data_IF_512451251191
#
_entry.id   IF_512451251191
#
_cell.length_a   1.000
_cell.length_b   1.000
_cell.length_c   1.000
_cell.angle_alpha   90.00
_cell.angle_beta   90.00
_cell.angle_gamma   90.00
#
_symmetry.space_group_name_H-M   'P 1'
#
loop_
_entity.id
_entity.type
_entity.pdbx_description
1 polymer ?
#
# COMPACT_ATOMS: atom_id res chain seq x y z
N UNK A 1 13.39 -9.95 -21.72
CA UNK A 1 12.31 -10.48 -20.33
C UNK A 1 12.59 -10.59 -19.40
N UNK A 2 12.42 -9.59 -18.76
CA UNK A 2 13.36 -10.41 -16.85
C UNK A 2 12.23 -11.07 -16.22
N UNK A 3 12.59 -12.06 -15.59
CA UNK A 3 12.24 -12.96 -14.92
C UNK A 3 11.29 -12.35 -13.63
N UNK A 4 9.87 -12.52 -13.74
CA UNK A 4 9.10 -12.02 -12.63
C UNK A 4 8.61 -13.13 -11.65
N UNK A 5 9.23 -14.78 -11.90
CA UNK A 5 8.83 -15.08 -10.79
C UNK A 5 9.28 -15.32 -9.30
N UNK A 6 8.50 -15.06 -8.33
CA UNK A 6 8.82 -15.30 -7.26
C UNK A 6 8.83 -16.13 -6.02
N UNK A 7 9.35 -16.59 -4.95
CA UNK A 7 9.54 -17.08 -3.88
C UNK A 7 9.45 -16.41 -2.37
N UNK A 8 7.69 -16.22 -2.59
CA UNK A 8 7.41 -15.42 -0.91
C UNK A 8 6.93 -16.52 -0.20
N UNK A 9 8.21 -16.41 1.24
CA UNK A 9 8.22 -17.16 2.16
C UNK A 9 8.15 -18.84 1.97
N UNK A 10 8.53 -19.19 0.64
CA UNK A 10 8.09 -20.74 0.30
C UNK A 10 7.31 -20.93 -0.71
N UNK A 11 6.12 -19.75 -0.88
CA UNK A 11 5.28 -19.81 -1.88
C UNK A 11 6.03 -19.49 -3.30
N UNK A 12 5.79 -20.23 -4.08
CA UNK A 12 5.93 -19.95 -5.72
C UNK A 12 4.99 -19.22 -6.27
N UNK A 13 5.21 -18.12 -6.82
CA UNK A 13 4.33 -17.97 -8.08
C UNK A 13 4.97 -17.41 -9.45
N UNK A 14 3.92 -17.24 -10.34
CA UNK A 14 4.82 -17.11 -11.86
C UNK A 14 5.56 -15.56 -11.58
N UNK A 15 4.39 -14.48 -11.22
CA UNK A 15 4.37 -13.01 -10.94
C UNK A 15 4.30 -12.78 -9.45
N UNK A 16 4.83 -11.54 -9.16
CA UNK A 16 4.49 -10.87 -8.11
C UNK A 16 2.92 -10.51 -7.83
N UNK A 17 2.14 -10.44 -8.91
CA UNK A 17 0.71 -9.56 -8.39
C UNK A 17 0.02 -10.70 -8.16
N UNK A 18 -0.29 -10.56 -6.97
CA UNK A 18 -1.63 -11.52 -6.02
C UNK A 18 -2.84 -10.51 -5.97
N UNK A 19 -3.98 -11.35 -6.65
CA UNK A 19 -5.30 -10.27 -5.99
C UNK A 19 -5.60 -10.59 -4.43
N UNK A 20 -5.76 -9.34 -3.58
CA UNK A 20 -6.20 -9.02 -2.51
C UNK A 20 -7.38 -10.00 -1.67
N UNK A 21 -7.35 -10.43 -0.54
CA UNK A 21 -8.55 -11.06 -0.07
C UNK A 21 -9.52 -9.99 -0.19
N UNK A 22 -10.85 -9.73 -0.79
CA UNK A 22 -11.49 -8.78 -1.14
C UNK A 22 -12.64 -9.38 -2.05
N UNK A 23 -13.85 -8.39 -2.77
CA UNK A 23 -14.35 -8.85 -3.62
C UNK A 23 -14.23 -10.13 -4.58
N UNK A 24 -13.09 -9.46 -5.07
CA UNK A 24 -12.32 -10.09 -6.45
C UNK A 24 -12.48 -11.71 -6.34
N UNK A 25 -12.03 -12.32 -5.29
CA UNK A 25 -12.08 -13.57 -4.35
C UNK A 25 -12.81 -13.77 -3.84
N UNK A 26 -13.95 -13.69 -4.36
CA UNK A 26 -15.06 -14.11 -3.17
C UNK A 26 -15.67 -15.68 -3.64
N UNK A 27 -15.35 -16.00 -4.72
CA UNK A 27 -15.63 -17.15 -5.81
C UNK A 27 -14.20 -18.24 -5.96
N UNK A 28 -14.13 -19.40 -6.71
CA UNK A 28 -12.93 -20.06 -7.47
C UNK A 28 -13.59 -19.50 -9.06
N UNK A 29 -14.97 -19.33 -9.24
CA UNK A 29 -15.00 -18.56 -10.52
C UNK A 29 -14.20 -17.58 -10.57
N UNK A 30 -14.00 -16.28 -9.86
CA UNK A 30 -13.50 -15.21 -9.90
C UNK A 30 -11.50 -15.50 -10.03
N UNK A 31 -11.62 -16.42 -9.56
CA UNK A 31 -10.11 -16.62 -9.20
C UNK A 31 -9.68 -17.37 -10.43
N UNK A 32 -10.05 -18.01 -10.79
CA UNK A 32 -9.99 -19.23 -11.60
C UNK A 32 -9.52 -18.25 -12.85
N UNK A 33 -10.51 -17.07 -13.76
CA UNK A 33 -10.70 -16.10 -14.31
C UNK A 33 -9.70 -15.08 -14.08
N UNK A 34 -9.12 -14.70 -12.81
CA UNK A 34 -7.88 -13.89 -12.55
C UNK A 34 -6.85 -14.59 -12.80
N UNK A 35 -6.11 -16.16 -12.87
CA UNK A 35 -5.60 -16.86 -13.50
C UNK A 35 -5.25 -16.85 -14.78
N UNK A 36 -5.76 -17.58 -15.31
CA UNK A 36 -7.03 -16.91 -16.83
C UNK A 36 -6.09 -16.00 -17.61
N UNK A 37 -6.23 -14.28 -16.64
CA UNK A 37 -5.68 -13.14 -17.34
C UNK A 37 -4.33 -13.37 -16.98
N UNK A 38 -3.78 -13.62 -16.02
CA UNK A 38 -2.73 -14.06 -15.64
C UNK A 38 -1.59 -13.81 -14.24
N UNK A 39 -2.44 -12.84 -13.72
CA UNK A 39 -2.40 -12.74 -11.75
C UNK A 39 -1.69 -14.32 -11.69
N UNK A 40 -0.44 -14.10 -10.58
CA UNK A 40 0.29 -14.59 -10.05
C UNK A 40 -0.05 -15.30 -8.94
N UNK A 41 -0.86 -14.88 -8.33
CA UNK A 41 -1.59 -15.53 -7.24
C UNK A 41 -2.62 -14.52 -6.93
N UNK A 42 -3.72 -15.01 -5.67
CA UNK A 42 -4.84 -14.98 -5.23
C UNK A 42 -4.82 -15.13 -4.12
N UNK A 43 -5.56 -14.14 -2.92
CA UNK A 43 -5.48 -14.54 -1.49
C UNK A 43 -7.33 -14.14 -1.64
N UNK A 44 -7.65 -15.45 -1.17
CA UNK A 44 -9.22 -15.94 -1.07
C UNK A 44 -9.49 -15.44 -0.05
N UNK A 45 -10.96 -14.85 -0.18
CA UNK A 45 -11.79 -13.49 0.75
C UNK A 45 -11.73 -15.07 1.82
N UNK A 46 -11.40 -13.77 2.80
CA UNK A 46 -11.39 -14.04 4.21
C UNK A 46 -12.61 -15.32 4.90
N UNK A 47 -12.09 -15.99 5.30
CA UNK A 47 -12.71 -17.68 5.77
C UNK A 47 -12.94 -17.42 7.59
N UNK A 48 -14.14 -17.98 7.59
CA UNK A 48 -14.63 -18.08 9.27
C UNK A 48 -16.16 -18.20 9.44
N UNK A 49 -16.68 -17.92 10.65
CA UNK A 49 -18.20 -18.19 10.53
C UNK A 49 -18.72 -17.81 9.69
N UNK A 50 -19.99 -17.69 9.00
CA UNK A 50 -20.80 -17.38 8.25
C UNK A 50 -21.39 -16.35 8.57
N UNK A 51 -21.14 -14.94 8.34
CA UNK A 51 -21.60 -13.69 8.43
C UNK A 51 -23.01 -13.29 7.48
N UNK A 52 -23.70 -12.06 7.89
CA UNK A 52 -24.56 -11.51 6.93
C UNK A 52 -23.94 -10.44 6.75
N UNK A 53 -23.83 -10.19 5.30
CA UNK A 53 -23.64 -8.64 4.72
C UNK A 53 -24.35 -8.06 4.46
N UNK A 54 -24.81 -6.77 5.22
CA UNK A 54 -26.08 -5.68 4.65
C UNK A 54 -25.76 -5.46 3.13
N UNK A 55 -26.95 -4.33 2.78
CA UNK A 55 -27.92 -4.49 1.60
C UNK A 55 -27.12 -2.84 1.24
N UNK A 56 -26.52 -2.32 0.27
CA UNK A 56 -25.74 -0.98 0.34
C UNK A 56 -24.25 -1.04 1.05
N UNK A 57 -23.47 -1.64 0.96
CA UNK A 57 -21.54 -1.66 1.84
C UNK A 57 -20.80 -1.21 0.68
N UNK A 58 -20.81 -0.28 -0.38
CA UNK A 58 -20.35 0.51 -1.25
C UNK A 58 -20.02 1.71 -1.15
N UNK A 59 -19.13 2.67 -1.22
CA UNK A 59 -19.60 4.00 -1.91
C UNK A 59 -18.09 4.32 -2.79
N UNK A 60 -17.66 5.57 -3.29
CA UNK A 60 -16.70 5.65 -3.84
C UNK A 60 -16.93 7.69 -3.96
N UNK A 61 -15.57 7.43 -3.33
CA UNK A 61 -15.09 9.08 -3.40
C UNK A 61 -14.53 9.71 -5.05
N UNK A 62 -14.84 10.57 -5.26
CA UNK A 62 -14.91 11.80 -6.60
C UNK A 62 -13.81 12.39 -6.15
N UNK A 63 -13.28 12.61 -7.38
CA UNK A 63 -12.46 13.66 -7.32
C UNK A 63 -11.68 14.57 -8.84
N UNK A 64 -11.92 15.58 -8.92
CA UNK A 64 -11.78 16.75 -10.24
C UNK A 64 -12.12 16.22 -11.42
N UNK A 65 -13.43 15.58 -10.87
CA UNK A 65 -14.16 15.17 -12.56
C UNK A 65 -14.00 13.69 -12.83
N UNK A 66 -12.47 12.72 -12.29
CA UNK A 66 -12.76 11.41 -12.60
C UNK A 66 -13.68 10.64 -11.68
N UNK A 67 -14.74 9.74 -11.74
CA UNK A 67 -15.11 8.65 -11.10
C UNK A 67 -14.19 7.85 -10.43
N UNK A 68 -14.57 7.43 -9.49
CA UNK A 68 -14.40 6.49 -8.65
C UNK A 68 -12.16 6.72 -8.54
N UNK A 69 -12.24 7.45 -7.64
CA UNK A 69 -10.84 7.87 -6.59
C UNK A 69 -10.12 6.96 -5.79
N UNK A 70 -11.49 6.25 -5.31
CA UNK A 70 -11.18 5.15 -4.38
C UNK A 70 -12.14 5.16 -3.89
N UNK A 71 -12.90 3.70 -3.14
CA UNK A 71 -14.09 3.17 -2.81
C UNK A 71 -13.56 3.46 -1.12
N UNK A 72 -14.76 3.10 -0.47
CA UNK A 72 -15.44 2.90 0.46
C UNK A 72 -15.77 1.68 0.95
N UNK A 73 -16.00 0.98 2.01
CA UNK A 73 -16.72 -0.48 1.90
C UNK A 73 -17.06 -0.60 3.89
N UNK A 74 -18.13 -0.62 3.49
CA UNK A 74 -18.62 -1.89 5.07
C UNK A 74 -18.84 -3.21 4.92
N UNK A 75 -18.43 -4.10 4.31
CA UNK A 75 -18.28 -5.75 3.83
C UNK A 75 -17.84 -6.07 4.64
N UNK A 76 -18.25 -7.11 5.21
CA UNK A 76 -17.86 -8.12 6.24
C UNK A 76 -16.52 -9.20 5.46
N UNK A 77 -16.61 -10.26 6.23
CA UNK A 77 -15.92 -11.55 5.58
C UNK A 77 -16.80 -12.28 4.66
N UNK A 78 -16.34 -13.57 4.13
CA UNK A 78 -17.27 -14.08 3.15
C UNK A 78 -18.87 -14.92 3.97
N UNK A 79 -19.65 -14.36 3.11
CA UNK A 79 -21.26 -14.78 3.83
C UNK A 79 -21.90 -16.15 3.43
N UNK A 80 -20.71 -17.01 2.78
CA UNK A 80 -20.46 -18.17 1.72
C UNK A 80 -20.60 -19.30 2.98
N UNK A 81 -20.85 -19.99 2.41
CA UNK A 81 -20.29 -21.46 3.54
C UNK A 81 -19.51 -21.92 3.64
N UNK A 82 -18.44 -22.43 4.56
CA UNK A 82 -16.97 -22.58 4.40
C UNK A 82 -17.02 -24.06 3.23
N UNK A 83 -17.96 -24.42 3.60
CA UNK A 83 -17.83 -25.88 2.70
C UNK A 83 -17.75 -25.77 1.26
N UNK A 84 -18.51 -25.08 0.82
CA UNK A 84 -18.65 -23.90 -0.95
C UNK A 84 -17.26 -23.71 -1.15
N UNK A 85 -16.91 -22.96 -0.38
CA UNK A 85 -15.17 -22.34 -0.19
C UNK A 85 -14.00 -23.55 -0.38
N UNK A 86 -14.37 -24.68 0.21
CA UNK A 86 -13.16 -25.25 0.61
C UNK A 86 -13.31 -26.10 -0.91
N UNK A 87 -14.46 -26.71 -1.18
CA UNK A 87 -14.21 -27.28 -2.26
C UNK A 87 -13.86 -26.98 -3.31
N UNK A 88 -14.07 -25.58 -3.73
CA UNK A 88 -13.72 -24.35 -5.29
C UNK A 88 -12.22 -24.21 -4.84
N UNK A 89 -11.81 -23.81 -3.58
CA UNK A 89 -9.90 -23.52 -3.62
C UNK A 89 -9.57 -24.91 -3.56
N UNK A 90 -9.77 -26.19 -3.41
CA UNK A 90 -9.46 -27.37 -3.94
C UNK A 90 -9.52 -27.71 -5.27
N UNK A 91 -10.37 -27.43 -5.96
CA UNK A 91 -10.74 -27.41 -7.79
C UNK A 91 -10.27 -26.14 -8.07
N UNK A 92 -10.07 -25.09 -7.54
CA UNK A 92 -8.86 -23.80 -8.65
C UNK A 92 -7.44 -24.48 -8.39
N UNK A 93 -7.10 -25.11 -6.99
CA UNK A 93 -5.47 -25.28 -7.10
C UNK A 93 -5.23 -27.00 -8.10
N UNK A 94 -5.95 -27.76 -7.61
CA UNK A 94 -6.12 -28.53 -9.10
C UNK A 94 -5.81 -28.19 -10.28
N UNK A 95 -6.70 -27.08 -10.47
CA UNK A 95 -6.88 -26.96 -12.36
C UNK A 95 -4.99 -25.99 -12.34
N UNK A 96 -4.80 -24.92 -11.10
CA UNK A 96 -3.66 -23.98 -11.34
C UNK A 96 -2.52 -24.23 -10.12
N UNK A 97 -1.94 -25.49 -10.74
CA UNK A 97 -1.06 -25.86 -9.39
C UNK A 97 0.19 -24.62 -9.38
N UNK A 98 0.29 -24.47 -10.50
CA UNK A 98 1.99 -23.24 -10.16
C UNK A 98 1.46 -21.66 -10.08
N UNK A 99 -0.11 -21.63 -10.05
CA UNK A 99 -0.61 -20.21 -9.01
C UNK A 99 -0.20 -20.04 -7.61
N UNK A 100 -0.02 -19.15 -7.14
CA UNK A 100 -0.07 -19.10 -5.47
C UNK A 100 -1.42 -19.05 -5.08
N UNK A 101 -2.56 -19.94 -4.20
CA UNK A 101 -3.31 -19.62 -3.64
C UNK A 101 -3.21 -19.93 -2.13
N UNK A 102 -3.80 -18.16 -1.68
CA UNK A 102 -3.46 -18.04 -0.11
C UNK A 102 -5.02 -18.07 0.61
N UNK A 103 -5.65 -19.00 1.51
CA UNK A 103 -6.72 -18.66 2.19
C UNK A 103 -6.66 -17.83 3.49
N UNK A 104 -7.62 -16.68 3.12
CA UNK A 104 -7.30 -15.30 4.29
C UNK A 104 -8.30 -16.39 5.58
N UNK A 105 -8.06 -15.96 6.48
CA UNK A 105 -8.74 -16.59 7.63
C UNK A 105 -8.88 -15.77 8.88
N UNK A 106 -10.14 -15.96 9.33
CA UNK A 106 -10.44 -15.19 10.87
C UNK A 106 -11.43 -15.17 11.54
N UNK A 107 -11.49 -16.09 12.78
CA UNK A 107 -11.72 -16.64 13.80
C UNK A 107 -11.89 -16.04 14.80
N UNK A 108 -12.82 -16.30 15.65
CA UNK A 108 -12.52 -15.96 17.43
C UNK A 108 -11.48 -16.11 17.99
N UNK A 109 -10.82 -15.63 18.91
CA UNK A 109 -9.56 -15.83 19.36
C UNK A 109 -9.39 -16.45 20.59
N UNK A 110 -9.88 -17.84 20.18
CA UNK A 110 -9.93 -19.28 20.54
C UNK A 110 -9.06 -20.23 20.04
N UNK A 111 -8.05 -20.72 20.44
CA UNK A 111 -6.78 -21.52 20.02
C UNK A 111 -7.24 -22.64 19.51
N UNK A 112 -8.29 -23.20 19.86
CA UNK A 112 -8.80 -24.63 18.70
C UNK A 112 -9.97 -24.43 17.49
N UNK A 113 -10.43 -22.94 17.73
CA UNK A 113 -10.89 -22.23 16.94
C UNK A 113 -9.61 -22.32 15.55
N UNK A 114 -8.91 -21.47 15.55
CA UNK A 114 -7.68 -21.60 15.14
C UNK A 114 -7.38 -22.76 14.26
N UNK A 115 -7.15 -23.50 14.60
CA UNK A 115 -6.19 -24.80 15.02
C UNK A 115 -7.14 -25.61 13.75
N UNK A 116 -8.57 -25.95 14.00
CA UNK A 116 -9.86 -26.20 13.50
C UNK A 116 -9.65 -25.77 11.79
N UNK A 117 -9.64 -24.21 11.66
CA UNK A 117 -9.71 -23.87 10.12
C UNK A 117 -8.46 -23.74 9.56
N UNK A 118 -6.97 -23.82 10.10
CA UNK A 118 -6.17 -24.00 9.49
C UNK A 118 -6.07 -25.68 8.77
N UNK A 119 -6.49 -26.40 9.90
CA UNK A 119 -6.61 -28.23 9.27
C UNK A 119 -7.32 -28.29 7.70
N UNK A 120 -8.30 -27.62 8.08
CA UNK A 120 -9.38 -27.62 7.26
C UNK A 120 -8.96 -26.91 5.82
N UNK A 121 -8.42 -25.61 5.97
CA UNK A 121 -8.24 -24.93 5.02
C UNK A 121 -6.97 -25.60 4.31
N UNK A 122 -5.69 -25.98 4.87
CA UNK A 122 -4.69 -26.67 4.64
C UNK A 122 -4.95 -27.59 3.59
N UNK A 123 -6.15 -28.38 4.38
CA UNK A 123 -6.81 -29.77 3.28
C UNK A 123 -7.11 -29.64 2.23
N UNK A 124 -7.56 -28.55 1.89
CA UNK A 124 -7.95 -28.17 0.46
C UNK A 124 -7.23 -27.60 -0.35
N UNK A 125 -5.81 -27.82 -0.09
CA UNK A 125 -4.47 -27.60 -0.95
C UNK A 125 -4.06 -26.38 -1.03
N UNK A 126 -4.10 -25.19 -0.11
CA UNK A 126 -3.64 -23.67 -0.29
C UNK A 126 -2.28 -23.86 -0.56
N UNK A 127 -1.39 -23.34 -0.60
CA UNK A 127 0.05 -22.82 -0.60
C UNK A 127 0.56 -21.76 1.00
N UNK A 128 -0.36 -21.44 1.05
CA UNK A 128 -0.28 -20.34 2.74
C UNK A 128 -1.22 -20.29 2.87
N UNK A 129 -1.14 -19.01 4.21
CA UNK A 129 -2.68 -19.06 5.21
C UNK A 129 -2.14 -17.54 5.41
N UNK A 130 -3.33 -16.40 5.18
CA UNK A 130 -3.06 -15.20 5.34
C UNK A 130 -4.21 -14.62 7.39
N UNK A 131 -3.61 -14.30 8.00
CA UNK A 131 -4.36 -14.05 9.17
C UNK A 131 -5.15 -12.94 9.37
N UNK A 132 -6.12 -12.39 8.91
CA UNK A 132 -6.69 -11.45 9.06
C UNK A 132 -7.14 -10.08 10.13
N UNK A 133 -5.84 -9.53 10.68
CA UNK A 133 -5.86 -8.77 11.64
C UNK A 133 -6.65 -7.32 11.26
N UNK A 134 -7.28 -7.17 9.94
CA UNK A 134 -7.11 -5.61 9.66
C UNK A 134 -8.56 -5.15 9.33
N UNK A 135 -9.64 -6.40 9.33
CA UNK A 135 -11.09 -5.75 9.13
C UNK A 135 -11.08 -4.46 10.11
N UNK A 136 -11.26 -3.32 9.92
CA UNK A 136 -11.91 -2.44 11.01
C UNK A 136 -13.58 -2.10 11.41
N UNK A 137 -14.32 -2.81 10.70
CA UNK A 137 -15.68 -2.58 10.67
C UNK A 137 -16.52 -3.91 11.17
N UNK A 138 -17.62 -4.50 11.71
CA UNK A 138 -18.06 -5.96 12.43
C UNK A 138 -17.95 -6.46 12.54
N UNK A 139 -16.76 -6.49 12.91
CA UNK A 139 -15.95 -7.31 13.53
C UNK A 139 -15.35 -7.09 14.40
N UNK A 140 -14.85 -5.99 14.60
CA UNK A 140 -14.10 -5.64 15.71
C UNK A 140 -14.85 -5.37 17.01
N UNK A 141 -16.22 -5.22 16.92
CA UNK A 141 -17.26 -5.45 17.88
C UNK A 141 -17.19 -6.28 18.56
N UNK A 142 -16.87 -7.81 18.09
CA UNK A 142 -16.79 -9.17 18.16
C UNK A 142 -15.20 -9.40 19.23
N UNK A 143 -14.72 -8.11 18.23
CA UNK A 143 -13.22 -8.49 19.30
C UNK A 143 -12.46 -9.02 18.26
N UNK A 144 -13.02 -8.99 17.11
CA UNK A 144 -11.85 -9.70 15.74
C UNK A 144 -11.70 -8.68 14.87
N UNK A 145 -10.94 -8.72 14.09
CA UNK A 145 -10.36 -8.03 12.72
C UNK A 145 -9.07 -6.84 13.66
N UNK A 146 -9.43 -5.75 13.21
CA UNK A 146 -8.68 -4.51 13.71
C UNK A 146 -8.85 -4.53 15.51
N UNK A 147 -9.63 -4.96 16.07
CA UNK A 147 -9.74 -5.36 17.28
C UNK A 147 -8.32 -5.70 18.09
N UNK A 148 -8.26 -7.18 16.97
CA UNK A 148 -6.81 -8.17 17.36
C UNK A 148 -6.06 -7.09 17.22
N UNK A 149 -5.89 -7.05 15.88
CA UNK A 149 -4.64 -6.32 14.73
C UNK A 149 -4.16 -5.01 15.65
N UNK A 150 -4.70 -4.26 16.20
CA UNK A 150 -4.29 -3.28 17.34
C UNK A 150 -3.71 -3.51 18.04
N UNK A 151 -4.09 -4.78 18.91
CA UNK A 151 -3.41 -5.13 20.29
C UNK A 151 -1.30 -6.22 19.68
N UNK A 152 -0.24 -5.62 20.19
CA UNK A 152 0.59 -6.82 19.64
C UNK A 152 0.40 -7.75 20.22
N UNK A 153 -0.30 -8.45 21.62
CA UNK A 153 -0.15 -9.11 22.42
C UNK A 153 -1.31 -10.05 21.67
N UNK A 154 -1.86 -9.39 21.50
CA UNK A 154 -2.87 -10.57 20.41
C UNK A 154 -3.10 -11.09 19.43
N UNK A 155 -2.13 -10.21 18.52
CA UNK A 155 -1.67 -10.39 17.37
C UNK A 155 -0.43 -11.87 17.09
N UNK A 156 0.22 -11.27 18.15
CA UNK A 156 1.57 -12.33 18.54
C UNK A 156 1.01 -13.92 19.05
N UNK A 157 0.09 -13.86 20.05
CA UNK A 157 -0.47 -14.80 20.81
C UNK A 157 -1.51 -16.16 19.39
N UNK A 158 -2.04 -15.14 18.93
CA UNK A 158 -3.38 -15.85 17.64
C UNK A 158 -2.07 -16.01 16.74
N UNK A 159 -1.07 -15.52 16.25
CA UNK A 159 0.13 -16.46 15.17
C UNK A 159 0.80 -17.22 15.40
N UNK A 160 1.02 -17.54 17.34
CA UNK A 160 1.36 -18.18 17.43
C UNK A 160 0.85 -19.69 17.44
N UNK A 161 -0.62 -19.82 17.85
CA UNK A 161 -1.49 -20.64 17.40
C UNK A 161 -2.21 -21.32 16.48
N UNK A 162 -1.69 -20.38 15.35
CA UNK A 162 -1.82 -20.89 14.43
C UNK A 162 -0.66 -21.45 13.72
N UNK A 163 0.49 -21.36 13.96
CA UNK A 163 2.14 -21.85 13.65
C UNK A 163 2.25 -23.26 14.32
N UNK A 164 1.49 -23.27 15.09
CA UNK A 164 1.57 -24.76 16.75
C UNK A 164 0.97 -25.76 15.48
N UNK A 165 0.25 -25.69 14.40
CA UNK A 165 -0.52 -26.71 13.59
C UNK A 165 -0.26 -26.37 12.18
N UNK A 166 -0.23 -25.19 12.07
CA UNK A 166 0.50 -24.79 10.10
C UNK A 166 1.14 -25.37 9.59
N UNK A 167 1.32 -26.42 9.00
CA UNK A 167 2.40 -26.71 7.67
C UNK A 167 2.83 -25.85 6.56
N UNK A 168 1.48 -25.21 6.14
CA UNK A 168 2.03 -23.51 5.07
C UNK A 168 2.66 -22.73 5.81
N UNK A 169 2.95 -21.86 4.71
CA UNK A 169 3.51 -20.45 4.98
C UNK A 169 2.25 -19.62 5.80
N UNK A 170 2.62 -19.24 6.66
CA UNK A 170 2.15 -17.98 7.64
C UNK A 170 1.88 -16.40 7.45
N UNK A 171 1.07 -15.92 6.73
CA UNK A 171 1.00 -14.63 6.66
C UNK A 171 0.12 -13.91 7.50
N UNK A 172 0.91 -12.54 7.99
CA UNK A 172 0.13 -11.60 8.54
C UNK A 172 -0.49 -10.59 8.18
N UNK A 173 -1.64 -10.18 8.10
CA UNK A 173 -1.88 -8.87 7.58
C UNK A 173 -2.09 -7.64 8.81
N UNK A 174 -1.53 -7.11 8.32
CA UNK A 174 -2.01 -5.35 9.40
C UNK A 174 -2.49 -4.93 8.89
N UNK A 175 -3.23 -3.59 9.91
CA UNK A 175 -4.30 -2.94 9.79
C UNK A 175 -3.36 -1.54 10.28
N UNK A 176 -3.72 -0.29 9.28
CA UNK A 176 -3.02 0.59 9.40
C UNK A 176 -3.56 1.63 10.33
N UNK A 177 -4.91 0.85 10.92
CA UNK A 177 -5.21 1.79 11.97
C UNK A 177 -4.81 1.83 13.36
N UNK A 178 -3.65 2.27 13.40
CA UNK A 178 -2.34 2.15 14.90
C UNK A 178 -1.59 3.37 14.45
N UNK A 179 -1.15 3.16 15.76
CA UNK A 179 -0.32 4.86 16.11
C UNK A 179 1.32 4.18 15.41
N UNK A 180 1.70 3.09 15.73
CA UNK A 180 2.66 2.45 15.22
C UNK A 180 2.62 0.63 14.91
N UNK A 181 2.90 0.87 13.63
CA UNK A 181 2.30 -1.06 12.57
C UNK A 181 3.70 -1.42 12.89
N UNK A 182 4.92 -0.85 12.64
CA UNK A 182 6.07 -1.51 13.33
C UNK A 182 6.04 -2.89 14.79
N UNK A 183 4.76 -1.95 15.42
CA UNK A 183 4.89 -3.20 16.80
C UNK A 183 4.15 -4.15 16.64
N UNK A 184 2.88 -3.95 15.55
CA UNK A 184 2.50 -5.22 15.58
C UNK A 184 2.76 -6.34 14.26
N UNK A 185 4.04 -5.86 13.25
CA UNK A 185 4.75 -6.61 12.58
C UNK A 185 5.60 -7.27 13.57
N UNK A 186 6.11 -7.15 14.50
CA UNK A 186 7.13 -7.31 15.20
C UNK A 186 6.83 -8.46 16.16
N UNK A 187 5.46 -8.15 16.45
CA UNK A 187 4.61 -9.13 17.40
C UNK A 187 4.42 -10.43 16.61
N UNK A 188 4.06 -10.06 15.34
CA UNK A 188 3.69 -10.82 14.52
C UNK A 188 4.73 -11.93 14.37
N UNK A 189 5.80 -11.79 13.98
CA UNK A 189 7.07 -12.36 13.56
C UNK A 189 7.68 -12.77 15.15
N UNK A 190 7.52 -12.48 16.34
CA UNK A 190 7.71 -13.41 17.57
C UNK A 190 6.82 -14.17 17.91
N UNK A 191 5.36 -14.03 17.23
CA UNK A 191 4.30 -15.18 17.00
C UNK A 191 5.36 -16.23 16.16
N UNK A 192 5.64 -16.27 15.27
CA UNK A 192 6.25 -16.93 14.03
C UNK A 192 5.93 -16.90 12.67
N UNK A 193 5.48 -15.70 12.93
CA UNK A 193 5.10 -15.47 11.27
C UNK A 193 5.74 -15.75 9.93
N UNK A 194 5.90 -16.37 8.94
CA UNK A 194 6.74 -16.43 8.04
C UNK A 194 6.68 -15.45 7.30
N UNK A 195 5.74 -15.10 6.79
CA UNK A 195 5.58 -12.97 6.11
C UNK A 195 4.32 -12.14 7.09
N UNK A 196 4.72 -11.31 7.06
CA UNK A 196 3.45 -10.21 6.37
C UNK A 196 3.32 -9.18 5.71
N UNK A 197 1.63 -9.02 5.85
CA UNK A 197 1.18 -8.36 4.68
C UNK A 197 0.31 -6.79 5.09
N UNK A 198 0.41 -5.78 4.59
CA UNK A 198 0.12 -4.93 5.07
C UNK A 198 -0.22 -3.62 3.65
N UNK A 199 -0.78 -2.71 3.96
CA UNK A 199 -2.11 -2.27 4.69
C UNK A 199 -3.57 -3.10 4.24
N UNK A 200 -4.03 -3.40 5.53
CA UNK A 200 -5.84 -3.39 5.41
C UNK A 200 -6.01 -1.89 5.00
N UNK A 201 -7.95 -1.96 5.01
CA UNK A 201 -8.27 -0.37 4.50
C UNK A 201 -8.23 0.43 5.39
N UNK A 202 -8.29 1.42 5.37
CA UNK A 202 -8.04 2.77 6.13
C UNK A 202 -9.29 3.43 6.73
N UNK A 203 -9.73 2.92 8.26
CA UNK A 203 -11.21 3.53 8.60
C UNK A 203 -11.63 4.85 8.06
N UNK A 204 -12.65 4.72 7.83
CA UNK A 204 -13.45 6.18 7.21
C UNK A 204 -14.77 6.79 6.84
N UNK A 205 -15.07 7.72 6.54
CA UNK A 205 -16.71 7.86 6.24
C UNK A 205 -16.18 8.39 5.32
N UNK A 206 -16.85 7.91 3.67
CA UNK A 206 -17.22 8.60 2.80
C UNK A 206 -17.33 9.49 2.23
N UNK A 207 -18.75 9.86 2.86
CA UNK A 207 -19.62 11.18 3.19
C UNK A 207 -20.74 11.16 3.28
N UNK A 208 -21.44 12.46 3.49
CA UNK A 208 -23.12 12.70 3.56
C UNK A 208 -23.69 13.13 2.87
N UNK A 209 -24.86 12.50 2.36
CA UNK A 209 -25.66 13.13 1.56
C UNK A 209 -26.58 14.20 1.96
N UNK A 210 -26.10 15.54 1.32
CA UNK A 210 -26.76 16.42 1.93
C UNK A 210 -28.16 16.90 1.74
N UNK A 211 -29.01 16.15 0.82
CA UNK A 211 -30.57 16.74 0.93
C UNK A 211 -31.10 15.47 2.19
N UNK A 212 -30.49 14.77 2.86
CA UNK A 212 -31.18 13.57 3.54
C UNK A 212 -30.12 13.37 5.04
N UNK A 213 -28.83 14.00 4.70
CA UNK A 213 -28.01 14.02 6.10
C UNK A 213 -27.92 12.54 6.32
N UNK A 214 -28.24 11.61 5.37
CA UNK A 214 -27.34 9.72 5.83
C UNK A 214 -26.26 9.78 4.98
N UNK A 215 -25.25 8.79 6.07
CA UNK A 215 -23.78 8.73 5.24
C UNK A 215 -24.20 7.99 4.14
N UNK A 216 -22.88 7.98 2.96
CA UNK A 216 -22.72 6.99 2.31
C UNK A 216 -21.46 5.96 2.38
N UNK A 217 -22.25 4.99 2.29
CA UNK A 217 -23.24 4.57 1.82
C UNK A 217 -24.03 4.61 3.21
N UNK A 218 -25.34 4.24 3.58
CA UNK A 218 -26.28 3.65 4.89
C UNK A 218 -27.21 3.00 4.14
N UNK A 219 -27.81 2.49 5.46
CA UNK A 219 -28.62 1.17 5.41
C UNK A 219 -29.99 1.84 6.28
N UNK A 220 -30.99 1.71 5.74
CA UNK A 220 -31.86 1.85 6.07
C UNK A 220 -32.26 3.16 7.31
N UNK A 221 -31.25 3.68 6.88
CA UNK A 221 -30.82 5.29 7.04
C UNK A 221 -29.87 5.44 8.37
N UNK A 222 -29.17 4.59 8.44
CA UNK A 222 -28.10 4.56 9.05
C UNK A 222 -26.66 4.15 8.30
N UNK A 223 -25.54 4.97 8.91
CA UNK A 223 -24.45 4.88 8.51
C UNK A 223 -23.57 4.12 9.48
N UNK A 224 -22.47 3.52 9.04
CA UNK A 224 -21.15 3.17 9.63
C UNK A 224 -19.72 3.62 9.67
N UNK A 225 -19.08 3.67 9.79
CA UNK A 225 -17.55 4.09 8.94
C UNK A 225 -16.62 2.52 8.74
N UNK A 226 -16.46 3.38 7.42
CA UNK A 226 -15.76 1.57 6.85
C UNK A 226 -14.48 1.86 6.29
N UNK A 227 -14.12 0.94 5.63
CA UNK A 227 -12.41 0.72 4.90
C UNK A 227 -12.18 1.42 3.50
N UNK A 228 -11.83 2.72 3.72
CA UNK A 228 -11.03 3.45 2.41
C UNK A 228 -9.83 2.44 1.64
N UNK A 229 -10.05 2.21 0.60
CA UNK A 229 -9.14 1.66 -0.72
C UNK A 229 -8.78 2.58 -1.78
N UNK A 230 -7.66 2.85 -2.48
CA UNK A 230 -7.80 2.81 -3.52
C UNK A 230 -6.14 4.11 -3.83
N UNK A 231 -5.96 4.45 -4.88
CA UNK A 231 -4.72 5.49 -5.13
C UNK A 231 -4.28 5.93 -4.09
N UNK A 232 -5.16 6.66 -2.86
CA UNK A 232 -4.65 7.92 -2.41
C UNK A 232 -4.18 7.14 -0.86
N UNK A 233 -4.52 5.71 -1.13
CA UNK A 233 -3.96 4.80 -0.01
C UNK A 233 -2.43 4.56 -0.03
N UNK A 234 -1.92 4.61 -1.49
CA UNK A 234 -0.69 4.14 -1.48
C UNK A 234 0.71 4.79 -1.02
N UNK A 235 0.73 6.53 -0.47
CA UNK A 235 1.73 6.93 0.25
C UNK A 235 1.67 6.54 1.86
N UNK A 236 0.25 6.23 2.25
CA UNK A 236 0.69 5.68 3.81
C UNK A 236 0.78 4.27 3.62
N UNK A 237 0.58 3.35 2.71
CA UNK A 237 1.26 2.24 2.52
C UNK A 237 2.60 1.68 2.46
N UNK A 238 2.89 2.86 1.34
CA UNK A 238 4.09 2.88 0.98
C UNK A 238 5.39 3.25 2.82
N UNK A 239 4.80 3.96 3.20
CA UNK A 239 5.26 4.41 4.50
C UNK A 239 5.61 3.23 5.55
N UNK A 240 4.53 2.63 5.53
CA UNK A 240 4.26 1.49 6.57
C UNK A 240 4.66 0.40 6.16
N UNK A 241 5.11 -0.19 4.99
CA UNK A 241 6.18 -0.84 3.68
C UNK A 241 7.41 -0.91 4.23
N UNK A 242 8.13 0.96 3.89
CA UNK A 242 9.08 1.07 4.59
C UNK A 242 9.75 1.06 6.01
N UNK A 243 8.84 1.65 7.19
CA UNK A 243 8.79 0.95 8.23
C UNK A 243 9.11 -0.21 8.39
N UNK A 244 8.75 -0.61 8.20
CA UNK A 244 8.92 -2.53 8.53
C UNK A 244 9.94 -2.74 7.69
N UNK A 245 10.34 -2.74 6.66
CA UNK A 245 11.53 -3.34 6.12
C UNK A 245 12.29 -2.69 6.64
N UNK A 246 12.71 -1.39 6.85
CA UNK A 246 14.23 -0.77 7.56
C UNK A 246 14.09 -1.13 8.58
N UNK A 247 13.38 -2.17 9.40
CA UNK A 247 13.10 -2.69 11.23
C UNK A 247 14.02 -3.55 11.09
N UNK A 248 15.17 -4.02 11.64
CA UNK A 248 15.44 -5.13 11.77
C UNK A 248 15.25 -6.09 12.21
N UNK A 249 14.29 -5.98 13.07
CA UNK A 249 13.51 -7.06 13.92
C UNK A 249 11.97 -7.18 13.08
N UNK A 250 12.22 -6.92 12.03
CA UNK A 250 10.95 -7.61 11.13
C UNK A 250 12.04 -7.90 10.06
N UNK A 251 12.57 -9.32 10.15
CA UNK A 251 13.04 -9.91 8.93
C UNK A 251 12.55 -11.09 8.37
N UNK A 252 10.97 -10.85 8.57
CA UNK A 252 10.53 -11.67 7.21
C UNK A 252 9.91 -10.43 5.90
N UNK A 253 9.85 -11.60 5.27
CA UNK A 253 9.24 -10.98 3.77
C UNK A 253 7.81 -10.50 3.95
N UNK A 254 8.17 -9.19 3.08
CA UNK A 254 6.86 -8.02 2.91
C UNK A 254 5.68 -8.03 2.04
N UNK A 255 4.31 -8.86 2.06
CA UNK A 255 3.36 -8.65 0.67
C UNK A 255 3.11 -7.10 0.90
N UNK A 256 3.19 -6.46 0.23
CA UNK A 256 2.71 -5.13 -0.17
C UNK A 256 1.06 -4.99 -1.20
N UNK A 257 0.53 -4.07 -0.41
CA UNK A 257 -0.53 -3.80 -0.33
C UNK A 257 -1.22 -2.24 -0.16
N UNK A 258 -2.07 -1.54 -1.24
CA UNK A 258 -2.86 -0.34 -1.04
C UNK A 258 -2.70 0.59 -2.20
N UNK A 259 -3.73 0.95 -2.84
CA UNK A 259 -3.38 1.64 -3.94
C UNK A 259 -2.94 1.40 -5.15
N UNK A 260 -2.61 0.53 -5.11
CA UNK A 260 -1.62 -0.40 -6.36
C UNK A 260 -2.56 -0.17 -7.29
N UNK A 261 -2.31 0.58 -8.58
CA UNK A 261 -2.96 0.83 -9.97
C UNK A 261 -2.23 0.23 -11.15
N UNK A 262 -1.02 -0.20 -10.61
CA UNK A 262 -0.60 -0.17 -12.37
C UNK A 262 1.50 -1.05 -12.03
N UNK A 263 2.04 -0.82 -12.90
CA UNK A 263 3.59 -1.60 -12.53
C UNK A 263 4.47 -0.71 -12.28
N UNK A 264 4.67 1.05 -12.06
CA UNK A 264 4.99 1.71 -11.42
C UNK A 264 4.60 1.93 -10.14
N UNK A 265 3.25 1.39 -9.46
CA UNK A 265 3.23 1.20 -8.04
C UNK A 265 3.62 0.35 -7.41
N UNK A 266 3.28 -0.81 -8.28
CA UNK A 266 4.48 -2.01 -7.54
C UNK A 266 5.68 -2.05 -7.61
N UNK A 267 6.40 -1.15 -8.77
CA UNK A 267 7.86 -1.01 -8.52
C UNK A 267 8.10 -0.76 -7.40
N UNK A 268 7.32 0.20 -6.94
CA UNK A 268 7.86 1.31 -6.09
C UNK A 268 7.72 0.70 -4.33
N UNK A 269 6.97 -0.20 -4.25
CA UNK A 269 6.67 -1.40 -3.29
C UNK A 269 7.64 -2.45 -3.16
N UNK A 270 7.81 -2.55 -4.40
CA UNK A 270 8.86 -3.71 -4.14
C UNK A 270 10.77 -2.85 -3.87
N UNK A 271 10.50 -1.37 -4.46
CA UNK A 271 11.87 -0.91 -4.11
C UNK A 271 12.19 -0.75 -2.72
N UNK A 272 10.68 -0.62 -1.78
CA UNK A 272 10.55 -0.52 -0.62
C UNK A 272 10.41 -1.73 0.37
N UNK A 273 10.61 -2.67 -0.13
CA UNK A 273 10.75 -4.06 0.64
C UNK A 273 9.81 -5.08 0.36
N UNK A 274 8.80 -4.91 -0.69
CA UNK A 274 7.58 -5.43 -1.08
C UNK A 274 8.32 -6.84 -1.56
N UNK A 275 8.32 -8.00 -1.57
CA UNK A 275 8.49 -9.28 -2.50
C UNK A 275 7.61 -9.96 -3.31
N UNK A 276 6.20 -9.67 -2.18
CA UNK A 276 4.76 -9.84 -3.76
C UNK A 276 3.98 -8.31 -3.63
N UNK A 277 2.78 -7.93 -4.51
CA UNK A 277 2.40 -6.91 -3.88
C UNK A 277 0.63 -7.93 -4.28
N UNK A 278 -0.19 -7.10 -3.92
CA UNK A 278 -1.54 -7.39 -3.39
C UNK A 278 -2.51 -6.51 -4.00
N UNK A 279 -3.14 -6.98 -5.44
CA UNK A 279 -4.09 -5.57 -5.77
C UNK A 279 -5.65 -5.77 -5.52
N UNK A 280 -6.56 -4.78 -5.25
CA UNK A 280 -8.05 -4.91 -4.90
C UNK A 280 -8.74 -3.94 -5.64
N UNK A 281 -8.43 -2.76 -5.38
CA UNK A 281 -9.57 -1.59 -6.16
C UNK A 281 -9.23 -1.51 -8.00
N UNK A 282 -8.19 -1.49 -8.11
CA UNK A 282 -7.42 -1.35 -9.71
C UNK A 282 -8.18 -2.73 -10.22
N UNK A 283 -8.45 -4.08 -9.97
CA UNK A 283 -9.29 -4.74 -10.34
C UNK A 283 -10.55 -4.94 -10.41
N UNK A 284 -10.81 -4.44 -9.02
CA UNK A 284 -12.51 -3.66 -9.57
C UNK A 284 -13.08 -2.63 -9.97
N UNK A 285 -11.88 -2.16 -10.54
CA UNK A 285 -12.25 -0.78 -11.43
C UNK A 285 -12.21 -1.25 -12.89
N UNK A 286 -10.98 -1.71 -13.07
CA UNK A 286 -10.62 -2.14 -14.74
C UNK A 286 -10.90 -3.16 -14.69
N UNK A 287 -10.82 -4.72 -14.12
CA UNK A 287 -10.91 -5.70 -14.92
C UNK A 287 -9.91 -6.19 -14.36
N UNK A 288 -9.85 -7.89 -14.55
CA UNK A 288 -8.55 -8.85 -14.34
C UNK A 288 -7.34 -8.66 -15.47
N UNK A 289 -7.84 -8.05 -16.63
CA UNK A 289 -6.64 -8.07 -17.63
C UNK A 289 -5.53 -6.89 -17.29
N UNK A 290 -5.96 -6.22 -16.30
CA UNK A 290 -5.05 -5.29 -16.08
C UNK A 290 -3.60 -5.63 -15.85
N UNK A 291 -3.80 -6.86 -14.63
CA UNK A 291 -2.51 -7.59 -14.22
C UNK A 291 -1.60 -7.00 -16.16
N UNK A 292 -2.05 -7.79 -16.95
CA UNK A 292 -1.51 -8.23 -18.56
C UNK A 292 -0.25 -6.41 -18.53
N UNK A 293 -0.84 -5.63 -18.49
CA UNK A 293 -0.36 -4.29 -18.46
C UNK A 293 0.63 -4.40 -17.45
N UNK A 294 0.50 -4.25 -15.95
CA UNK A 294 1.43 -4.26 -14.93
C UNK A 294 2.38 -5.75 -15.05
N UNK A 295 2.20 -6.58 -15.61
CA UNK A 295 3.58 -7.95 -16.53
C UNK A 295 4.25 -7.22 -16.81
N UNK A 296 3.57 -6.33 -18.56
CA UNK A 296 4.79 -6.17 -19.64
C UNK A 296 5.10 -5.20 -18.82
N UNK A 297 4.84 -3.92 -18.28
CA UNK A 297 5.59 -2.91 -17.94
C UNK A 297 6.41 -2.84 -16.88
N UNK A 298 6.60 -4.23 -15.93
CA UNK A 298 7.40 -4.62 -14.79
C UNK A 298 8.76 -5.26 -15.83
N UNK A 299 8.19 -6.28 -16.37
CA UNK A 299 9.13 -6.49 -17.50
C UNK A 299 10.37 -5.84 -18.33
N UNK A 300 9.55 -4.68 -18.95
CA UNK A 300 10.60 -3.65 -19.85
C UNK A 300 10.71 -2.52 -18.78
N UNK A 301 10.28 -2.38 -17.59
CA UNK A 301 11.19 -1.34 -16.58
C UNK A 301 12.68 -2.56 -15.96
N UNK A 302 12.62 -3.33 -16.07
CA UNK A 302 13.66 -4.57 -15.60
C UNK A 302 14.31 -4.62 -16.71
N UNK A 303 13.91 -5.09 -17.57
CA UNK A 303 14.86 -5.24 -19.19
C UNK A 303 15.83 -3.42 -19.28
N UNK A 304 15.11 -2.69 -19.02
CA UNK A 304 15.42 -0.86 -19.22
C UNK A 304 16.44 -0.81 -18.16
N UNK A 305 16.80 -1.46 -16.98
CA UNK A 305 17.21 -1.25 -16.00
C UNK A 305 18.61 -2.12 -15.56
N UNK A 306 18.48 -3.53 -16.92
CA UNK A 306 19.54 -3.82 -16.68
C UNK A 306 19.06 -5.62 -15.39
N UNK A 307 17.94 -5.07 -14.86
CA UNK A 307 17.80 -6.53 -13.90
C UNK A 307 17.14 -7.40 -14.33
N UNK A 308 17.92 -8.69 -13.97
CA UNK A 308 17.41 -10.07 -14.65
C UNK A 308 15.84 -10.38 -13.79
N UNK A 309 16.15 -9.93 -12.75
CA UNK A 309 14.94 -10.63 -12.11
C UNK A 309 14.49 -9.73 -11.52
N UNK A 310 12.99 -9.81 -10.92
CA UNK A 310 12.18 -8.95 -10.18
C UNK A 310 12.42 -8.96 -8.69
N UNK A 311 13.44 -9.80 -7.84
CA UNK A 311 14.19 -9.92 -6.83
C UNK A 311 15.56 -9.24 -6.26
N UNK A 312 15.99 -9.03 -8.01
CA UNK A 312 16.96 -8.07 -7.81
C UNK A 312 16.26 -6.41 -7.58
N UNK A 313 15.27 -6.02 -7.50
CA UNK A 313 14.42 -4.80 -7.43
C UNK A 313 14.30 -4.91 -5.65
N UNK A 314 13.52 -5.76 -4.90
CA UNK A 314 13.79 -5.68 -3.87
C UNK A 314 14.47 -5.02 -2.69
N UNK A 315 13.72 -4.08 -2.11
CA UNK A 315 14.75 -3.17 -1.14
C UNK A 315 15.76 -2.40 -1.41
N UNK A 316 15.98 -2.18 -2.66
CA UNK A 316 16.78 -1.36 -3.21
C UNK A 316 16.65 0.30 -2.33
N UNK A 317 15.87 0.72 -2.31
CA UNK A 317 15.47 1.92 -1.92
C UNK A 317 15.22 2.09 -0.23
N UNK A 318 15.43 1.26 0.57
CA UNK A 318 15.44 1.23 1.71
C UNK A 318 16.04 1.86 2.71
N UNK A 319 17.97 1.48 2.15
CA UNK A 319 18.68 1.82 2.77
C UNK A 319 19.04 4.00 2.15
N UNK A 320 18.13 4.18 0.93
CA UNK A 320 17.88 5.44 0.85
C UNK A 320 17.02 6.82 1.67
N UNK A 321 15.91 5.11 2.90
CA UNK A 321 14.87 6.04 3.40
C UNK A 321 15.38 5.97 4.87
N UNK A 322 15.51 7.36 6.10
CA UNK A 322 16.20 7.91 6.92
C UNK A 322 14.88 8.78 7.52
N UNK A 323 15.38 8.62 9.05
CA UNK A 323 15.11 9.66 9.91
C UNK A 323 15.37 10.94 9.44
N UNK A 324 14.26 12.10 9.21
CA UNK A 324 14.72 13.84 9.17
C UNK A 324 16.04 14.11 9.58
N UNK A 325 16.53 13.59 10.89
CA UNK A 325 17.60 14.09 11.56
C UNK A 325 19.01 14.01 10.87
N UNK A 326 18.54 13.01 9.89
CA UNK A 326 19.90 12.37 9.40
C UNK A 326 20.04 12.90 7.86
N UNK A 327 19.11 13.78 7.62
CA UNK A 327 18.92 14.33 6.21
C UNK A 327 20.48 15.45 6.47
N UNK A 328 20.90 15.73 5.09
CA UNK A 328 21.96 16.45 4.58
C UNK A 328 21.25 17.99 5.06
N UNK A 329 21.39 18.93 5.95
CA UNK A 329 20.66 20.63 6.09
C UNK A 329 21.33 21.09 4.75
N UNK A 330 23.00 20.97 4.93
CA UNK A 330 23.53 21.83 3.51
C UNK A 330 22.91 21.62 2.04
N UNK A 331 22.36 20.27 2.23
CA UNK A 331 21.78 20.11 0.39
C UNK A 331 20.80 20.92 0.27
N UNK A 332 20.90 22.02 -1.28
CA UNK A 332 20.40 23.27 -1.30
C UNK A 332 20.16 22.44 -2.94
N UNK A 333 19.17 22.94 -3.22
CA UNK A 333 18.51 23.06 -4.14
C UNK A 333 17.46 24.65 -5.11
N UNK A 334 17.74 25.26 -5.66
CA UNK A 334 17.04 26.40 -6.55
C UNK A 334 16.05 25.90 -7.65
N UNK A 335 14.93 26.44 -7.77
CA UNK A 335 13.93 26.35 -9.01
C UNK A 335 14.61 27.41 -10.22
N UNK A 336 14.21 26.80 -11.49
CA UNK A 336 14.67 27.61 -12.73
C UNK A 336 13.40 27.39 -13.84
N UNK A 337 13.00 28.41 -14.12
CA UNK A 337 12.21 28.29 -14.97
C UNK A 337 12.31 28.19 -16.55
N UNK A 338 12.30 27.50 -17.27
CA UNK A 338 12.13 27.17 -18.57
C UNK A 338 11.50 28.08 -19.02
N UNK A 339 11.56 29.54 -19.69
CA UNK A 339 10.14 30.43 -20.29
C UNK A 339 9.96 29.96 -21.63
N UNK A 340 10.83 29.22 -22.45
CA UNK A 340 10.34 28.63 -23.71
C UNK A 340 9.48 27.63 -23.44
N UNK A 341 9.52 26.54 -22.29
CA UNK A 341 8.44 25.57 -22.33
C UNK A 341 6.98 26.59 -21.36
N UNK A 342 7.18 27.40 -20.50
CA UNK A 342 6.07 27.85 -19.73
C UNK A 342 4.80 28.37 -20.46
N UNK A 343 3.94 28.27 -20.32
CA UNK A 343 2.47 28.62 -20.61
C UNK A 343 1.38 30.20 -19.71
N UNK A 344 2.90 30.40 -18.78
CA UNK A 344 2.31 31.58 -18.45
C UNK A 344 0.99 31.94 -17.53
N UNK A 345 0.81 30.38 -17.04
CA UNK A 345 -0.72 30.21 -16.12
C UNK A 345 -0.44 31.09 -14.86
N UNK A 346 0.41 30.97 -14.35
CA UNK A 346 1.23 31.62 -13.42
C UNK A 346 0.95 30.87 -11.90
N UNK A 347 0.91 29.80 -11.79
CA UNK A 347 0.27 28.86 -11.12
C UNK A 347 2.03 28.82 -9.79
N UNK A 348 2.96 28.75 -10.50
CA UNK A 348 4.09 28.50 -9.40
C UNK A 348 4.49 30.23 -9.09
N UNK A 349 4.33 31.01 -9.68
CA UNK A 349 4.26 32.36 -9.26
C UNK A 349 3.46 32.53 -7.87
N UNK A 350 1.82 32.30 -8.10
CA UNK A 350 0.86 32.24 -6.92
C UNK A 350 1.12 31.16 -5.72
N UNK A 351 1.81 30.10 -6.01
CA UNK A 351 2.38 28.96 -4.87
C UNK A 351 3.32 29.43 -4.31
N UNK A 352 4.32 30.49 -4.82
CA UNK A 352 5.33 30.99 -4.42
C UNK A 352 4.81 32.15 -3.29
N UNK A 353 4.06 33.14 -3.59
CA UNK A 353 3.50 34.29 -3.73
C UNK A 353 2.53 34.01 -1.90
N UNK A 354 1.56 33.43 -2.51
CA UNK A 354 0.51 33.79 -1.08
C UNK A 354 1.05 32.76 0.11
N UNK A 355 1.94 31.62 -0.68
CA UNK A 355 2.17 30.53 0.59
C UNK A 355 3.25 30.06 0.36
N UNK A 356 4.71 30.48 0.35
CA UNK A 356 6.17 29.93 0.59
C UNK A 356 6.98 30.95 1.01
N UNK A 357 7.69 31.32 -0.58
CA UNK A 357 9.16 32.38 0.32
C UNK A 357 8.77 33.89 -1.34
N UNK A 358 8.21 34.12 -1.60
CA UNK A 358 7.81 35.30 -2.31
C UNK A 358 8.69 36.04 -3.52
N UNK A 359 9.69 34.47 -4.04
CA UNK A 359 10.79 34.43 -4.53
C UNK A 359 10.98 34.20 -6.18
N UNK A 360 9.65 34.36 -6.83
CA UNK A 360 9.22 34.28 -7.95
C UNK A 360 8.94 35.90 -8.74
N UNK A 361 9.65 36.25 -9.51
CA UNK A 361 9.23 37.18 -10.38
C UNK A 361 8.80 37.48 -11.27
N UNK A 362 7.32 38.95 -11.69
CA UNK A 362 6.68 38.60 -12.71
C UNK A 362 7.47 39.96 -13.60
N UNK A 363 8.13 39.72 -14.59
CA UNK A 363 8.55 40.27 -15.38
C UNK A 363 8.15 40.68 -16.44
N UNK A 364 8.48 41.70 -17.20
CA UNK A 364 8.36 42.21 -18.61
C UNK A 364 9.36 42.15 -19.87
N UNK A 365 9.77 41.52 -20.56
CA UNK A 365 11.03 41.71 -21.66
C UNK A 365 11.22 42.61 -22.27
N UNK A 366 11.90 43.82 -22.95
CA UNK A 366 12.11 44.56 -23.94
C UNK A 366 10.26 44.66 -25.08
N UNK A 367 10.32 43.24 -25.55
CA UNK A 367 9.10 42.94 -26.70
C UNK A 367 8.09 43.25 -25.65
N UNK A 368 8.14 43.66 -24.90
CA UNK A 368 6.89 43.34 -23.71
C UNK A 368 5.75 42.01 -23.02
N UNK A 369 6.56 40.86 -23.38
CA UNK A 369 6.00 39.91 -23.27
C UNK A 369 6.50 39.43 -21.89
N UNK A 370 5.26 39.10 -21.05
CA UNK A 370 5.77 38.62 -19.78
C UNK A 370 6.18 37.60 -19.82
N UNK A 371 6.95 37.53 -18.84
CA UNK A 371 7.69 35.93 -17.85
C UNK A 371 8.32 35.94 -16.72
N UNK A 372 8.52 34.88 -16.06
CA UNK A 372 8.60 34.23 -14.45
C UNK A 372 10.41 34.44 -14.60
N UNK A 373 10.95 34.59 -13.33
CA UNK A 373 12.18 34.49 -12.97
C UNK A 373 12.33 34.06 -11.30
N UNK A 374 13.37 33.63 -10.82
CA UNK A 374 13.03 32.61 -9.58
C UNK A 374 14.25 34.03 -9.19
N UNK A 375 14.37 34.39 -8.04
CA UNK A 375 15.57 34.95 -7.28
C UNK A 375 15.89 33.97 -6.49
N UNK A 376 17.12 33.32 -6.88
CA UNK A 376 17.72 31.76 -6.83
C UNK A 376 18.21 32.33 -4.76
N UNK A 377 18.60 33.56 -4.44
CA UNK A 377 19.19 34.09 -3.31
C UNK A 377 18.25 33.54 -2.50
N UNK A 378 16.97 34.07 -3.16
CA UNK A 378 15.83 34.07 -2.03
C UNK A 378 15.07 32.57 -1.89
N UNK A 379 15.04 32.04 -3.13
CA UNK A 379 14.97 30.60 -3.42
C UNK A 379 15.04 29.17 -2.57
N UNK A 380 14.25 28.72 -1.26
CA UNK A 380 14.73 27.86 -0.13
C UNK A 380 15.04 26.11 -0.82
N UNK A 381 14.25 26.49 -2.34
CA UNK A 381 14.04 24.72 -2.59
C UNK A 381 13.40 23.85 -2.13
N UNK A 382 12.00 24.86 -2.09
CA UNK A 382 10.76 23.60 -1.79
C UNK A 382 10.42 23.25 -2.19
N UNK A 383 10.22 23.02 -3.86
CA UNK A 383 10.06 22.24 -4.83
C UNK A 383 8.59 22.49 -4.84
N UNK A 384 7.34 23.51 -4.18
CA UNK A 384 6.18 23.70 -4.70
C UNK A 384 6.13 24.51 -5.38
N UNK A 385 6.53 25.19 -6.31
CA UNK A 385 6.63 26.06 -7.98
C UNK A 385 6.83 24.79 -8.51
N UNK A 386 7.64 23.84 -8.78
CA UNK A 386 7.60 22.59 -9.69
C UNK A 386 6.31 21.54 -9.70
N UNK A 387 6.43 21.35 -8.00
CA UNK A 387 4.80 20.47 -7.89
C UNK A 387 3.67 20.80 -8.65
N UNK A 388 3.28 22.46 -8.61
CA UNK A 388 1.70 22.73 -8.91
C UNK A 388 1.82 23.09 -10.49
N UNK A 389 3.34 22.86 -10.80
CA UNK A 389 3.70 23.46 -12.60
C UNK A 389 2.93 21.93 -13.61
N UNK A 390 1.89 23.03 -13.89
CA UNK A 390 0.87 21.72 -15.11
C UNK A 390 1.90 21.46 -16.07
N UNK A 391 2.94 21.82 -16.62
CA UNK A 391 4.10 21.23 -17.63
C UNK A 391 5.10 20.94 -17.10
N UNK A 392 5.15 19.61 -17.81
CA UNK A 392 6.38 18.91 -17.26
C UNK A 392 7.16 19.73 -18.06
N UNK A 393 8.52 19.44 -17.28
CA UNK A 393 9.59 20.34 -17.53
C UNK A 393 10.10 22.02 -17.50
N UNK A 394 9.08 22.31 -17.36
CA UNK A 394 9.17 24.13 -17.34
C UNK A 394 9.55 24.94 -16.04
N UNK A 395 9.27 23.87 -14.89
CA UNK A 395 10.33 23.81 -13.80
C UNK A 395 11.58 22.88 -12.99
N UNK A 396 13.01 23.04 -13.12
CA UNK A 396 13.62 22.09 -13.02
C UNK A 396 14.55 22.84 -11.24
N UNK A 397 14.47 21.48 -10.68
CA UNK A 397 14.97 21.95 -9.66
C UNK A 397 16.21 21.69 -9.52
N UNK A 398 17.64 22.70 -9.58
CA UNK A 398 19.09 22.67 -9.33
C UNK A 398 19.79 22.75 -8.45
N UNK A 399 20.53 21.32 -8.37
CA UNK A 399 21.41 21.55 -6.75
C UNK A 399 23.04 22.65 -7.17
N UNK A 400 22.53 23.43 -6.17
CA UNK A 400 23.78 24.54 -6.07
C UNK A 400 24.51 24.45 -4.65
N UNK A 401 26.40 24.45 -5.08
CA UNK A 401 26.44 24.26 -4.10
C UNK A 401 26.94 25.02 -2.67
N UNK A 402 26.16 24.34 -1.73
CA UNK A 402 26.18 24.73 -0.17
C UNK A 402 26.53 24.25 0.91
N UNK A 403 27.92 24.84 1.30
CA UNK A 403 28.65 24.23 2.39
C UNK A 403 28.91 22.80 2.28
N UNK A 404 30.02 22.09 3.33
CA UNK A 404 30.29 20.98 3.79
C UNK A 404 28.92 19.98 4.39
N UNK A 405 28.49 18.65 3.83
CA UNK A 405 27.09 18.07 4.25
C UNK A 405 27.06 17.86 5.83
N UNK A 406 25.93 18.38 6.66
CA UNK A 406 26.25 18.52 8.13
C UNK A 406 24.41 17.98 8.29
N UNK A 407 24.44 16.64 8.84
CA UNK A 407 23.24 16.17 9.65
C UNK A 407 22.31 17.07 10.76
N UNK A 408 21.24 17.38 10.98
CA UNK A 408 20.47 17.78 12.06
C UNK A 408 21.17 17.10 13.12
N UNK A 409 21.37 15.60 13.32
CA UNK A 409 22.01 15.38 14.95
C UNK A 409 23.43 15.76 15.25
N UNK A 410 24.45 15.19 13.85
CA UNK A 410 25.25 16.29 14.08
C UNK A 410 25.48 17.97 14.79
N UNK A 411 24.39 18.46 13.89
CA UNK A 411 24.41 20.02 14.07
C UNK A 411 24.09 20.17 15.73
N UNK A 412 23.63 19.67 16.28
CA UNK A 412 22.74 19.43 17.79
C UNK A 412 23.95 19.13 18.70
N UNK A 413 24.89 17.92 18.17
CA UNK A 413 25.80 17.85 18.99
C UNK A 413 26.77 19.33 19.14
N UNK A 414 27.00 19.40 18.12
CA UNK A 414 28.14 20.28 18.14
C UNK A 414 27.54 21.70 18.83
N UNK A 415 26.37 22.00 18.62
CA UNK A 415 25.42 23.26 19.73
C UNK A 415 25.23 22.38 21.13
N UNK A 416 25.52 21.47 21.86
CA UNK A 416 25.68 21.02 22.70
C UNK A 416 26.91 21.07 23.52
N UNK A 417 27.93 20.93 23.09
CA UNK A 417 29.51 21.26 22.93
C UNK A 417 30.10 22.33 23.46
N UNK A 418 29.41 23.39 22.61
CA UNK A 418 29.32 24.74 22.71
C UNK A 418 28.79 25.62 23.99
N UNK A 419 27.81 24.68 24.34
CA UNK A 419 27.18 25.28 25.77
C UNK A 419 27.61 24.98 26.90
N UNK A 420 28.65 23.77 26.66
CA UNK A 420 29.46 23.66 27.85
C UNK A 420 30.89 23.80 28.25
N UNK A 421 31.26 24.75 27.22
CA UNK A 421 32.85 25.49 26.84
C UNK A 421 32.37 26.77 27.49
#
# INVERSE_FOLDING_TARGET
MADLQINFAGIQAPNPFWLASAPPTNTGYQVQRAFEAGWGGAVWKTLGDPILNVSSRFAAMHFNGQRVAGFNNIELITDRPLEVNLEEIYETKKKYPNHALIASLMVEPEQEKWHEIVKRTEAAGVDGLELNFGCPHGMAERGMGSASGQVPELVEKQTYWVKEVAQTPVIVKLTPNITDITATAEAAVQGGADAISMINTINSLAGVDLDTWNTVPHVGGKGAHGGYCGPAVKPIALNMVAECARNPRINVPISGIGGISNWKDAAEFMLMGSGSVQVCTAAMHHGFSIVEDMIDGLSNYLDSKQISSVEGLVAKSVERYSDWGNLDLNYKVVARINNDTCINCNKCHIACEDTSHQCIDMLTSPDGNKYLEVREEDCVGCNLCSIVCPVEGAIEMVEIPNGEPMTWNERQAVLQQSVKS
#
